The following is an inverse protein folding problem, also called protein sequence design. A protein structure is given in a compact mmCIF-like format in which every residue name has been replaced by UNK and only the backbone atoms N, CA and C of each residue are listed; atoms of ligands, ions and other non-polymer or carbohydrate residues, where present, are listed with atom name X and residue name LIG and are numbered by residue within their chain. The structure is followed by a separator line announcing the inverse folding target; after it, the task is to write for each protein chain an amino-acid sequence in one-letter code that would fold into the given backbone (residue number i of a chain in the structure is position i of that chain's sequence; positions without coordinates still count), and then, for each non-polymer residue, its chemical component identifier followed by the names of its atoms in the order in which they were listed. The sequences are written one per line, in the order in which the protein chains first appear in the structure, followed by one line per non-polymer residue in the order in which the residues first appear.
data_IF_833115931412
#
_entry.id   IF_833115931412
#
_cell.length_a   1.000
_cell.length_b   1.000
_cell.length_c   1.000
_cell.angle_alpha   90.00
_cell.angle_beta   90.00
_cell.angle_gamma   90.00
#
_symmetry.space_group_name_H-M   'P 1'
#
loop_
_entity.id
_entity.type
_entity.pdbx_description
1 polymer ?
#
# COMPACT_ATOMS: atom_id res chain seq x y z
N UNK A 1 65.38 6.38 -43.69
CA UNK A 1 63.71 6.39 -43.71
C UNK A 1 63.33 7.01 -42.04
N UNK A 2 62.72 8.18 -41.64
CA UNK A 2 62.75 8.25 -40.25
C UNK A 2 61.21 8.01 -40.25
N UNK A 3 60.72 7.04 -39.48
CA UNK A 3 59.53 7.20 -38.73
C UNK A 3 59.62 7.54 -37.15
N UNK A 4 58.55 8.41 -37.44
CA UNK A 4 58.86 9.66 -36.41
C UNK A 4 57.69 9.02 -35.32
N UNK A 5 57.27 10.35 -34.27
CA UNK A 5 57.19 10.32 -32.44
C UNK A 5 56.02 10.36 -32.71
N UNK A 6 54.67 9.98 -33.51
CA UNK A 6 53.77 9.70 -33.05
C UNK A 6 52.76 8.68 -32.58
N UNK A 7 52.75 7.66 -32.43
CA UNK A 7 52.50 6.43 -31.68
C UNK A 7 52.12 6.23 -30.35
N UNK A 8 53.15 7.16 -29.94
CA UNK A 8 52.75 6.84 -28.24
C UNK A 8 52.08 7.71 -27.68
N UNK A 9 51.19 8.85 -28.67
CA UNK A 9 50.41 9.82 -27.77
C UNK A 9 48.73 9.32 -28.04
N UNK A 10 48.90 8.42 -28.32
CA UNK A 10 47.62 7.83 -28.91
C UNK A 10 47.01 7.22 -27.43
N UNK A 11 48.31 5.98 -27.02
CA UNK A 11 47.65 5.47 -26.17
C UNK A 11 47.65 6.10 -24.63
N UNK A 12 48.42 7.55 -24.32
CA UNK A 12 47.78 8.41 -23.06
C UNK A 12 46.56 8.83 -23.16
N UNK A 13 46.21 9.42 -24.22
CA UNK A 13 44.79 10.23 -24.31
C UNK A 13 44.11 9.24 -24.16
N UNK A 14 43.92 7.55 -24.09
CA UNK A 14 42.48 7.21 -23.65
C UNK A 14 42.81 6.62 -22.48
N UNK A 15 43.90 7.15 -21.54
CA UNK A 15 43.52 6.95 -19.85
C UNK A 15 42.77 7.95 -18.96
N UNK A 16 42.47 8.87 -19.87
CA UNK A 16 41.93 9.91 -18.75
C UNK A 16 40.51 10.47 -19.05
N UNK A 17 39.44 9.53 -19.69
CA UNK A 17 38.10 9.56 -19.81
C UNK A 17 37.25 7.92 -19.62
N UNK A 18 37.86 7.77 -17.98
CA UNK A 18 36.55 7.34 -17.21
C UNK A 18 36.34 8.20 -15.73
N UNK A 19 35.74 9.08 -16.08
CA UNK A 19 35.33 9.92 -15.16
C UNK A 19 33.77 9.01 -14.85
N UNK A 20 34.18 7.88 -14.24
CA UNK A 20 32.65 7.21 -13.39
C UNK A 20 32.21 8.17 -12.81
N UNK A 21 30.62 8.58 -13.45
CA UNK A 21 29.82 9.53 -12.99
C UNK A 21 29.98 8.59 -11.38
N UNK A 22 30.30 9.26 -10.81
CA UNK A 22 30.08 8.86 -9.28
C UNK A 22 28.75 9.81 -9.22
N UNK A 23 27.40 8.58 -8.59
CA UNK A 23 26.40 8.85 -8.76
C UNK A 23 26.49 9.92 -7.09
N UNK A 24 25.49 10.89 -7.12
CA UNK A 24 25.20 11.56 -6.19
C UNK A 24 23.95 11.32 -5.42
N UNK A 25 25.03 10.26 -4.27
CA UNK A 25 24.00 9.19 -3.29
C UNK A 25 24.33 9.46 -1.87
N UNK A 26 23.68 10.67 -1.38
CA UNK A 26 22.83 10.73 0.02
C UNK A 26 22.65 9.76 0.42
N UNK A 27 23.18 9.28 1.58
CA UNK A 27 22.04 8.51 2.57
C UNK A 27 21.07 9.33 2.69
N UNK A 28 19.78 8.57 2.99
CA UNK A 28 18.49 9.08 3.80
C UNK A 28 18.80 8.52 4.87
N UNK A 29 18.94 9.73 6.03
CA UNK A 29 19.25 9.18 7.47
C UNK A 29 18.52 10.26 8.44
N UNK A 30 17.53 9.98 9.44
CA UNK A 30 16.98 10.82 10.75
C UNK A 30 18.32 11.28 11.75
N UNK A 31 17.70 12.93 11.90
CA UNK A 31 18.79 13.54 12.61
C UNK A 31 18.59 13.05 14.09
N UNK A 32 19.71 12.43 15.06
CA UNK A 32 19.88 12.30 16.58
C UNK A 32 18.67 13.87 17.16
N UNK A 33 18.46 13.66 17.95
CA UNK A 33 17.85 14.91 18.58
C UNK A 33 16.93 15.67 18.07
N UNK A 34 16.04 15.18 16.71
CA UNK A 34 15.46 15.73 16.33
C UNK A 34 13.92 14.90 15.98
N UNK A 35 12.66 15.89 16.04
CA UNK A 35 11.38 15.16 15.97
C UNK A 35 10.97 15.96 14.58
N UNK A 36 10.72 14.96 13.78
CA UNK A 36 10.01 15.72 12.47
C UNK A 36 8.45 15.64 12.51
N UNK A 37 8.10 16.46 12.30
CA UNK A 37 5.66 16.29 12.08
C UNK A 37 5.81 16.60 10.19
N UNK A 38 5.35 15.96 10.04
CA UNK A 38 4.70 14.96 8.61
C UNK A 38 3.54 15.51 8.17
N UNK A 39 2.78 16.30 7.47
CA UNK A 39 1.41 16.09 7.14
C UNK A 39 1.20 14.81 5.94
N UNK A 40 0.49 14.26 6.69
CA UNK A 40 0.00 13.07 5.76
C UNK A 40 -1.42 13.21 4.69
N UNK A 41 -1.84 12.96 3.64
CA UNK A 41 -2.96 12.37 2.72
C UNK A 41 -2.86 11.38 2.19
N UNK A 42 -3.72 10.53 2.31
CA UNK A 42 -4.50 9.31 1.32
C UNK A 42 -5.85 9.60 0.44
N UNK A 43 -5.49 9.58 -0.75
CA UNK A 43 -6.73 10.06 -2.00
C UNK A 43 -6.87 8.45 -2.52
N UNK A 44 -8.32 8.17 -2.22
CA UNK A 44 -8.96 6.92 -3.28
C UNK A 44 -9.78 7.11 -3.69
N UNK A 45 -9.88 7.10 -5.57
CA UNK A 45 -10.67 7.40 -6.29
C UNK A 45 -11.13 6.06 -7.19
N UNK A 46 -12.44 5.42 -6.64
CA UNK A 46 -13.21 4.67 -7.94
C UNK A 46 -13.80 5.37 -8.80
N UNK A 47 -13.22 5.17 -10.17
CA UNK A 47 -14.14 5.33 -11.29
C UNK A 47 -14.66 4.07 -12.34
N UNK A 48 -15.63 4.54 -13.06
CA UNK A 48 -16.40 3.52 -14.31
C UNK A 48 -15.22 4.04 -16.22
N UNK A 49 -15.03 3.62 -16.37
CA UNK A 49 -14.16 3.53 -17.55
C UNK A 49 -15.06 3.78 -18.54
N UNK A 50 -16.08 2.94 -18.72
CA UNK A 50 -17.47 3.02 -19.81
C UNK A 50 -17.87 4.28 -19.32
N UNK A 51 -18.45 4.89 -18.47
CA UNK A 51 -18.85 6.16 -17.76
C UNK A 51 -18.59 6.97 -17.35
N UNK A 52 -17.35 7.91 -17.81
CA UNK A 52 -16.62 9.28 -17.36
C UNK A 52 -17.28 10.04 -16.56
N UNK A 53 -18.93 10.25 -17.26
CA UNK A 53 -19.63 10.61 -16.63
C UNK A 53 -20.54 10.76 -15.37
N UNK A 54 -20.47 9.44 -15.02
CA UNK A 54 -21.17 8.79 -13.35
C UNK A 54 -19.90 9.49 -12.37
N UNK A 55 -20.41 9.55 -11.09
CA UNK A 55 -19.84 9.76 -10.23
C UNK A 55 -18.88 8.88 -10.25
N UNK A 56 -17.69 8.89 -9.51
CA UNK A 56 -17.12 7.98 -9.09
C UNK A 56 -17.26 8.51 -7.29
N UNK A 57 -16.80 7.54 -6.76
CA UNK A 57 -16.15 7.17 -5.40
C UNK A 57 -15.10 7.69 -4.57
N UNK A 58 -14.88 8.85 -3.83
CA UNK A 58 -13.77 9.34 -3.75
C UNK A 58 -13.91 9.23 -2.03
N UNK A 59 -12.56 9.11 -1.54
CA UNK A 59 -12.39 8.66 -0.60
C UNK A 59 -11.10 9.16 0.26
N UNK A 60 -10.58 10.28 1.22
CA UNK A 60 -9.67 11.04 1.46
C UNK A 60 -9.40 11.20 2.72
N UNK A 61 -8.12 10.78 3.06
CA UNK A 61 -7.79 10.66 4.53
C UNK A 61 -6.51 11.74 4.46
N UNK A 62 -6.89 12.48 6.07
CA UNK A 62 -5.67 13.36 6.19
C UNK A 62 -4.81 12.72 7.54
N UNK A 63 -3.91 12.85 8.17
CA UNK A 63 -3.21 13.00 9.40
C UNK A 63 -1.64 13.91 9.28
N UNK A 64 -1.76 14.21 10.79
CA UNK A 64 0.05 14.80 11.18
C UNK A 64 0.07 13.43 11.73
N UNK A 65 1.62 13.38 11.08
CA UNK A 65 2.46 12.28 11.57
C UNK A 65 3.67 12.64 12.43
N UNK A 66 3.93 11.89 13.74
CA UNK A 66 5.10 12.59 14.31
C UNK A 66 6.16 11.55 14.09
N UNK A 67 7.17 11.54 13.89
CA UNK A 67 8.70 10.48 13.89
C UNK A 67 10.37 11.41 14.38
N UNK A 68 11.07 10.55 14.85
CA UNK A 68 11.99 10.34 15.68
C UNK A 68 12.69 9.21 15.59
N UNK A 69 13.56 8.95 15.70
CA UNK A 69 15.18 8.50 16.26
C UNK A 69 15.16 7.93 17.53
N UNK A 70 14.73 6.42 17.60
CA UNK A 70 15.07 6.25 19.06
C UNK A 70 16.49 5.27 19.53
N UNK A 71 17.49 5.13 17.88
CA UNK A 71 18.32 3.95 18.48
C UNK A 71 18.79 4.20 17.04
N UNK A 72 20.16 4.64 16.65
CA UNK A 72 21.46 4.27 15.69
C UNK A 72 22.19 3.82 16.60
N UNK A 73 22.75 2.38 15.29
CA UNK A 73 24.05 1.55 15.90
C UNK A 73 25.55 2.60 15.59
N UNK A 74 25.92 3.08 17.02
CA UNK A 74 27.43 3.34 16.97
C UNK A 74 28.50 3.20 15.58
N UNK A 75 28.34 2.13 15.32
CA UNK A 75 29.32 1.64 14.20
C UNK A 75 28.89 1.62 12.91
N UNK A 76 27.34 0.93 12.59
CA UNK A 76 26.91 1.32 11.14
C UNK A 76 25.83 2.30 11.07
N UNK A 77 26.14 3.54 11.06
CA UNK A 77 25.08 4.78 11.39
C UNK A 77 23.77 4.55 9.94
N UNK A 78 23.83 4.05 8.81
CA UNK A 78 23.05 3.96 8.43
C UNK A 78 21.79 2.79 8.93
N UNK A 79 22.37 1.80 9.82
CA UNK A 79 21.01 1.09 10.94
C UNK A 79 20.67 1.79 12.18
N UNK A 80 19.00 2.05 11.75
CA UNK A 80 18.12 2.95 12.52
C UNK A 80 16.96 2.11 13.06
N UNK A 81 16.25 3.00 14.20
CA UNK A 81 14.83 2.19 14.88
C UNK A 81 14.50 4.11 14.38
N UNK A 82 13.27 3.96 14.43
CA UNK A 82 12.30 5.18 14.21
C UNK A 82 11.18 4.60 14.46
N UNK A 83 10.62 5.88 15.17
CA UNK A 83 9.32 5.52 15.64
C UNK A 83 8.36 6.82 14.89
N UNK A 84 7.22 5.94 14.52
CA UNK A 84 6.51 6.47 13.67
C UNK A 84 4.90 6.93 14.39
N UNK A 85 4.57 7.71 14.77
CA UNK A 85 2.57 8.31 14.81
C UNK A 85 1.95 8.78 14.19
N UNK A 86 1.08 8.25 14.50
CA UNK A 86 -0.15 9.08 13.68
C UNK A 86 -1.02 10.04 14.67
N UNK A 87 -1.42 11.05 14.39
CA UNK A 87 -1.85 12.45 15.22
C UNK A 87 -3.20 13.04 14.33
N UNK A 88 -4.28 13.56 14.89
CA UNK A 88 -4.94 14.16 14.55
C UNK A 88 -5.32 13.34 12.85
N UNK A 89 -6.05 12.26 13.21
CA UNK A 89 -6.51 11.49 12.18
C UNK A 89 -8.30 12.04 11.41
N UNK A 90 -8.12 12.20 10.42
CA UNK A 90 -9.49 12.49 10.00
C UNK A 90 -9.68 11.75 8.38
N UNK A 91 -10.93 11.18 8.26
CA UNK A 91 -11.59 10.68 7.13
C UNK A 91 -12.82 11.53 6.46
N UNK A 92 -12.86 12.02 4.94
CA UNK A 92 -13.74 12.38 4.42
C UNK A 92 -13.91 11.43 3.36
N UNK A 93 -15.67 10.89 3.10
CA UNK A 93 -15.96 10.43 1.92
C UNK A 93 -16.82 11.29 1.32
N UNK A 94 -16.37 11.58 0.00
CA UNK A 94 -17.28 12.16 -1.15
C UNK A 94 -17.68 11.32 -2.33
N UNK A 95 -18.95 11.16 -2.34
CA UNK A 95 -19.56 11.02 -3.66
C UNK A 95 -20.47 12.12 -4.44
N UNK A 96 -20.29 11.69 -5.31
CA UNK A 96 -20.46 12.84 -6.77
C UNK A 96 -22.06 12.52 -6.92
N UNK A 97 -22.74 13.94 -6.32
CA UNK A 97 -24.14 13.15 -7.15
C UNK A 97 -24.51 13.84 -8.58
N UNK A 98 -25.56 13.25 -9.16
CA UNK A 98 -25.59 13.50 -10.77
C UNK A 98 -26.28 14.46 -10.73
N UNK A 99 -27.18 15.66 -9.87
CA UNK A 99 -28.37 16.68 -9.94
C UNK A 99 -27.77 17.91 -9.46
N UNK A 100 -26.47 18.02 -9.05
CA UNK A 100 -25.84 19.67 -9.09
C UNK A 100 -24.35 19.64 -8.67
N UNK A 101 -23.79 18.75 -9.07
CA UNK A 101 -21.97 18.82 -8.87
C UNK A 101 -21.63 18.94 -7.66
N UNK A 102 -22.29 18.51 -6.94
CA UNK A 102 -22.35 18.37 -5.08
C UNK A 102 -21.65 17.24 -4.28
N UNK A 103 -20.76 17.49 -3.86
CA UNK A 103 -19.99 16.30 -3.06
C UNK A 103 -21.01 16.27 -1.27
N UNK A 104 -21.56 15.40 -0.96
CA UNK A 104 -22.16 14.73 0.24
C UNK A 104 -20.39 14.25 0.77
N UNK A 105 -19.94 14.97 1.95
CA UNK A 105 -19.08 14.80 2.60
C UNK A 105 -19.39 14.33 4.38
N UNK A 106 -19.21 13.55 4.25
CA UNK A 106 -19.55 12.45 5.21
C UNK A 106 -17.88 12.48 5.90
N UNK A 107 -17.92 13.32 6.72
CA UNK A 107 -16.81 12.60 8.38
C UNK A 107 -17.37 11.75 9.18
N UNK A 108 -16.00 10.87 9.28
CA UNK A 108 -16.22 9.46 10.24
C UNK A 108 -15.69 10.03 11.15
N UNK A 109 -15.58 10.89 11.70
CA UNK A 109 -14.72 11.65 12.95
C UNK A 109 -14.96 10.90 14.25
N UNK A 110 -16.28 10.26 13.99
CA UNK A 110 -16.70 9.35 15.41
C UNK A 110 -16.72 8.18 15.64
N UNK A 111 -16.54 7.76 14.26
CA UNK A 111 -16.44 5.90 14.15
C UNK A 111 -14.66 5.93 14.82
N UNK A 112 -14.28 6.68 14.49
CA UNK A 112 -12.46 6.45 14.64
C UNK A 112 -12.12 7.37 16.37
N UNK A 113 -13.09 7.22 16.97
CA UNK A 113 -12.58 7.56 18.45
C UNK A 113 -12.34 6.38 19.11
N UNK A 114 -10.99 6.33 19.63
CA UNK A 114 -10.39 5.24 20.59
C UNK A 114 -8.83 4.69 20.27
N UNK A 115 -8.30 5.45 20.52
CA UNK A 115 -7.17 4.95 21.02
C UNK A 115 -5.70 4.16 19.68
N UNK A 116 -6.23 3.96 19.20
CA UNK A 116 -5.60 2.86 18.60
C UNK A 116 -4.56 3.36 17.50
N UNK A 117 -5.38 4.53 16.60
CA UNK A 117 -4.85 4.91 15.50
C UNK A 117 -3.13 5.57 16.02
N UNK A 118 -3.71 6.27 17.28
CA UNK A 118 -2.36 6.98 18.25
C UNK A 118 -1.23 5.90 18.69
N UNK A 119 -1.47 4.61 18.73
CA UNK A 119 -0.40 3.95 18.99
C UNK A 119 0.60 3.66 17.83
N UNK A 120 1.85 4.18 18.22
CA UNK A 120 2.91 4.40 17.47
C UNK A 120 3.55 2.85 16.61
N UNK A 121 4.19 2.84 15.34
CA UNK A 121 4.96 2.19 15.39
C UNK A 121 6.18 2.13 15.46
N UNK A 122 7.16 0.74 15.36
CA UNK A 122 8.62 1.29 14.75
C UNK A 122 9.18 0.27 13.97
N UNK A 123 9.58 1.09 13.09
CA UNK A 123 10.33 0.63 11.89
C UNK A 123 12.09 0.03 12.12
N UNK A 124 12.48 -0.88 11.45
CA UNK A 124 14.18 -1.02 11.76
C UNK A 124 14.29 -0.57 10.35
N UNK A 125 15.05 0.18 10.56
CA UNK A 125 15.65 1.31 9.17
C UNK A 125 16.96 0.77 8.61
N UNK A 126 17.67 0.20 7.48
CA UNK A 126 18.92 0.23 7.20
C UNK A 126 19.49 0.41 6.00
N UNK A 127 19.94 1.71 5.66
CA UNK A 127 20.58 2.71 4.10
C UNK A 127 19.36 2.95 3.16
N UNK A 128 17.85 3.46 4.15
CA UNK A 128 16.78 3.16 3.18
C UNK A 128 15.97 2.34 3.07
N UNK A 129 15.85 0.73 3.82
CA UNK A 129 15.37 -0.35 3.38
C UNK A 129 14.40 -0.55 5.02
N UNK A 130 13.42 -1.04 5.05
CA UNK A 130 13.10 -1.06 5.92
C UNK A 130 12.84 -3.01 5.66
N UNK A 131 14.03 -3.21 7.70
CA UNK A 131 14.43 -4.61 7.88
C UNK A 131 12.98 -5.39 8.47
N UNK A 132 12.54 -4.28 9.44
CA UNK A 132 11.61 -5.06 10.53
C UNK A 132 10.47 -3.98 10.81
N UNK A 133 9.57 -4.08 11.20
CA UNK A 133 8.01 -3.42 11.33
C UNK A 133 7.75 -3.76 13.22
N UNK A 134 7.82 -3.15 14.09
CA UNK A 134 7.41 -3.62 15.08
C UNK A 134 5.81 -2.92 15.56
N UNK A 135 4.81 -3.49 16.61
CA UNK A 135 3.75 -2.94 16.95
C UNK A 135 3.42 -3.27 18.07
N UNK A 136 2.58 -2.62 19.24
CA UNK A 136 1.72 -2.90 20.12
C UNK A 136 0.55 -3.15 20.05
N UNK A 137 0.42 -4.48 19.89
CA UNK A 137 -0.81 -4.97 20.33
C UNK A 137 -2.32 -4.28 18.85
N UNK A 138 -2.31 -4.68 17.85
CA UNK A 138 -3.12 -3.82 17.22
C UNK A 138 -3.94 -4.93 16.82
N UNK A 139 -5.21 -4.80 16.81
CA UNK A 139 -6.02 -5.81 16.86
C UNK A 139 -7.35 -5.41 15.23
N UNK A 140 -7.19 -4.29 14.62
CA UNK A 140 -7.70 -4.11 13.32
C UNK A 140 -6.59 -4.38 12.76
N UNK A 141 -6.81 -5.24 11.85
CA UNK A 141 -5.99 -5.23 10.43
C UNK A 141 -5.67 -4.43 9.61
N UNK A 142 -6.90 -3.51 9.16
CA UNK A 142 -7.31 -2.41 8.03
C UNK A 142 -6.45 -1.29 8.52
N UNK A 143 -6.70 -0.61 10.14
CA UNK A 143 -5.63 -0.12 10.63
C UNK A 143 -4.51 -0.45 10.55
N UNK A 144 -3.50 -1.72 10.91
CA UNK A 144 -2.51 -1.87 10.76
C UNK A 144 -2.12 -1.85 9.14
N UNK A 145 -3.03 -2.12 8.37
CA UNK A 145 -2.40 -1.95 7.02
C UNK A 145 -2.23 -0.66 6.23
N UNK A 146 -3.18 0.53 6.98
CA UNK A 146 -2.78 1.85 6.88
C UNK A 146 -1.21 2.06 7.54
N UNK A 147 -0.93 1.78 8.36
CA UNK A 147 0.30 2.09 9.07
C UNK A 147 1.32 1.69 8.29
N UNK A 148 1.40 0.39 8.16
CA UNK A 148 2.46 -0.54 7.16
C UNK A 148 2.54 0.38 5.88
N UNK A 149 1.17 0.89 4.78
CA UNK A 149 1.45 1.51 3.80
C UNK A 149 2.19 3.22 4.12
N UNK A 150 1.66 3.43 5.23
CA UNK A 150 2.30 4.56 5.51
C UNK A 150 4.01 4.42 5.88
N UNK A 151 4.14 3.57 6.71
CA UNK A 151 6.18 3.15 7.05
C UNK A 151 6.33 2.96 5.21
N UNK A 152 5.95 2.31 4.50
CA UNK A 152 6.09 1.89 3.36
C UNK A 152 6.85 3.57 2.31
N UNK A 153 5.92 4.30 2.89
CA UNK A 153 6.52 5.70 1.94
C UNK A 153 8.07 6.15 2.69
N UNK A 154 8.87 5.56 3.75
CA UNK A 154 9.82 5.82 4.47
C UNK A 154 11.19 4.64 3.45
N UNK A 155 10.76 4.10 2.34
CA UNK A 155 11.43 2.88 2.09
C UNK A 155 12.08 3.24 0.39
N UNK A 156 12.90 4.14 0.33
CA UNK A 156 13.88 4.42 -0.81
C UNK A 156 15.28 4.37 -0.84
N UNK A 157 15.44 4.08 -1.63
CA UNK A 157 17.21 3.44 -2.16
C UNK A 157 17.63 4.94 -2.65
N UNK A 158 18.50 5.61 -1.67
CA UNK A 158 19.76 6.39 -2.55
C UNK A 158 20.45 5.93 -4.19
N UNK A 159 20.13 4.51 -4.55
CA UNK A 159 21.37 4.26 -5.79
C UNK A 159 20.33 4.05 -6.82
N UNK A 160 20.65 3.77 -7.98
CA UNK A 160 20.00 3.72 -9.13
C UNK A 160 20.03 2.26 -9.51
N UNK A 161 19.26 1.60 -9.80
CA UNK A 161 19.12 0.43 -10.45
C UNK A 161 18.02 -0.70 -10.09
N UNK A 162 17.57 -2.38 -10.24
CA UNK A 162 16.52 -2.79 -10.12
C UNK A 162 16.81 -3.65 -8.98
N UNK A 163 15.87 -3.86 -7.75
CA UNK A 163 15.75 -4.75 -6.76
C UNK A 163 14.74 -5.23 -6.50
N UNK A 164 15.11 -6.17 -5.47
CA UNK A 164 13.70 -6.86 -4.34
C UNK A 164 13.39 -6.09 -3.57
N UNK A 165 12.47 -5.87 -3.00
CA UNK A 165 11.68 -4.93 -1.89
C UNK A 165 10.40 -5.71 -1.30
N UNK A 166 10.54 -6.16 -0.11
CA UNK A 166 9.41 -6.01 0.79
C UNK A 166 8.99 -5.26 0.92
N UNK A 167 7.18 -4.76 1.01
CA UNK A 167 6.81 -3.55 1.61
C UNK A 167 5.00 -4.63 1.90
N UNK A 168 4.11 -3.48 2.20
CA UNK A 168 2.71 -3.72 2.01
C UNK A 168 2.35 -4.26 1.23
N UNK A 169 2.47 -4.14 -0.07
CA UNK A 169 2.05 -5.18 -1.31
C UNK A 169 2.64 -6.57 -1.56
N UNK A 170 3.64 -6.53 -0.55
CA UNK A 170 4.37 -7.95 -0.23
C UNK A 170 5.82 -7.84 -0.95
N UNK A 171 6.26 -9.24 -1.46
CA UNK A 171 7.66 -8.88 -2.36
C UNK A 171 7.41 -8.53 -3.27
N UNK A 172 8.32 -7.44 -4.27
CA UNK A 172 8.13 -6.94 -5.70
C UNK A 172 9.55 -6.37 -6.14
N UNK A 173 9.68 -6.21 -7.28
CA UNK A 173 10.86 -6.04 -8.31
C UNK A 173 10.22 -4.61 -8.04
N UNK A 174 11.55 -3.63 -8.08
CA UNK A 174 11.28 -2.06 -7.80
C UNK A 174 12.81 -2.04 -8.56
N UNK A 175 12.60 -0.74 -9.62
CA UNK A 175 13.57 0.16 -10.35
C UNK A 175 13.68 1.57 -9.34
N UNK A 176 14.48 1.94 -9.48
CA UNK A 176 15.12 3.50 -8.35
C UNK A 176 15.97 4.03 -9.84
N UNK A 177 15.45 5.34 -9.93
CA UNK A 177 16.08 6.46 -10.42
C UNK A 177 16.56 7.43 -9.73
N UNK A 178 17.59 7.73 -9.37
CA UNK A 178 18.50 8.50 -8.65
C UNK A 178 18.97 10.31 -9.07
N UNK A 179 18.18 11.14 -8.88
CA UNK A 179 18.99 11.88 -9.29
C UNK A 179 19.30 12.87 -7.56
N UNK A 180 20.26 14.02 -7.44
CA UNK A 180 20.68 14.99 -6.52
C UNK A 180 20.18 15.02 -5.18
N UNK A 181 18.58 15.29 -5.35
CA UNK A 181 17.20 15.50 -4.62
C UNK A 181 16.15 14.79 -4.70
N UNK A 182 16.09 13.97 -5.76
CA UNK A 182 14.73 13.38 -5.88
C UNK A 182 15.31 12.38 -6.48
N UNK A 183 14.44 11.60 -5.62
CA UNK A 183 14.53 9.60 -6.20
C UNK A 183 12.89 9.27 -6.62
N UNK A 184 13.39 8.27 -7.93
CA UNK A 184 11.98 7.99 -8.09
C UNK A 184 12.20 6.46 -8.08
N UNK A 185 11.05 6.04 -7.56
CA UNK A 185 10.87 4.15 -7.39
C UNK A 185 9.59 4.07 -8.26
N UNK A 186 9.85 2.98 -9.47
CA UNK A 186 8.92 1.89 -9.63
C UNK A 186 8.49 1.26 -10.01
N UNK A 187 7.06 0.28 -9.15
CA UNK A 187 7.40 -0.90 -8.69
C UNK A 187 6.30 -1.53 -9.99
N UNK A 188 7.22 -2.49 -10.33
CA UNK A 188 6.22 -3.72 -11.16
C UNK A 188 5.62 -4.70 -9.79
N UNK A 189 4.06 -4.17 -10.54
CA UNK A 189 3.10 -4.97 -9.61
C UNK A 189 2.62 -6.28 -10.43
N UNK A 190 3.09 -6.52 -11.12
CA UNK A 190 2.89 -7.84 -11.69
C UNK A 190 3.82 -9.16 -11.08
N UNK A 191 4.77 -8.66 -10.81
CA UNK A 191 6.27 -9.25 -9.88
C UNK A 191 6.12 -9.37 -8.90
N UNK A 192 4.64 -9.15 -7.96
CA UNK A 192 4.73 -9.17 -6.54
C UNK A 192 4.06 -10.03 -5.93
N UNK A 193 5.04 -10.77 -4.94
CA UNK A 193 4.71 -12.58 -4.39
C UNK A 193 3.67 -11.96 -2.83
N UNK A 194 2.97 -13.01 -2.96
CA UNK A 194 1.59 -12.81 -1.84
C UNK A 194 0.69 -12.00 -2.13
N UNK A 195 0.65 -12.23 -3.51
CA UNK A 195 -0.94 -11.70 -3.56
C UNK A 195 -2.19 -12.70 -3.69
N UNK A 196 -2.78 -12.65 -2.83
CA UNK A 196 -3.95 -13.49 -2.42
C UNK A 196 -5.11 -12.94 -2.75
N UNK A 197 -5.40 -12.73 -3.81
CA UNK A 197 -7.10 -12.96 -4.18
C UNK A 197 -7.11 -13.33 -5.64
N UNK A 198 -8.14 -14.01 -6.17
CA UNK A 198 -8.62 -13.58 -7.02
C UNK A 198 -7.83 -14.85 -8.66
N UNK A 199 -8.94 -15.50 -9.35
CA UNK A 199 -8.85 -16.28 -10.42
C UNK A 199 -8.28 -15.37 -11.91
N UNK A 200 -7.82 -15.08 -12.91
CA UNK A 200 -7.53 -14.87 -14.09
C UNK A 200 -7.55 -15.91 -14.98
N UNK A 201 -8.94 -16.16 -15.33
CA UNK A 201 -8.37 -17.06 -16.81
C UNK A 201 -8.19 -16.69 -17.44
N UNK A 202 -6.95 -16.80 -18.61
CA UNK A 202 -6.27 -16.55 -20.06
C UNK A 202 -7.33 -16.61 -21.24
N UNK A 203 -8.58 -16.60 -21.23
CA UNK A 203 -9.32 -17.00 -22.19
C UNK A 203 -9.75 -15.76 -22.39
N UNK A 204 -11.04 -15.80 -23.93
CA UNK A 204 -11.60 -14.18 -24.18
C UNK A 204 -12.59 -13.93 -22.91
N UNK A 205 -13.20 -14.66 -21.85
CA UNK A 205 -13.95 -14.15 -21.29
C UNK A 205 -13.25 -13.56 -19.99
N UNK A 206 -11.72 -13.68 -19.70
CA UNK A 206 -11.63 -13.16 -18.77
C UNK A 206 -11.46 -11.39 -18.23
N UNK A 207 -10.41 -11.56 -17.69
CA UNK A 207 -10.57 -9.84 -16.71
C UNK A 207 -9.22 -9.48 -17.01
N UNK A 208 -8.96 -8.45 -17.72
CA UNK A 208 -7.59 -7.84 -18.21
C UNK A 208 -7.62 -6.71 -17.04
N UNK A 209 -6.37 -7.25 -16.50
CA UNK A 209 -5.63 -6.17 -14.82
C UNK A 209 -4.50 -5.33 -15.37
N UNK A 210 -4.48 -4.01 -15.71
CA UNK A 210 -3.53 -2.89 -15.65
C UNK A 210 -3.29 -2.56 -14.71
N UNK A 211 -1.80 -2.55 -13.86
CA UNK A 211 -2.08 -1.67 -12.79
C UNK A 211 -0.21 -0.79 -12.78
N UNK A 212 -0.08 0.12 -12.03
CA UNK A 212 0.70 0.71 -11.93
C UNK A 212 1.25 1.64 -10.90
N UNK A 213 2.48 1.79 -10.47
CA UNK A 213 2.97 2.60 -9.37
C UNK A 213 4.04 3.13 -9.23
N UNK A 214 4.13 3.93 -9.24
CA UNK A 214 5.26 5.12 -9.29
C UNK A 214 5.33 5.46 -7.77
N UNK A 215 6.45 6.15 -7.30
CA UNK A 215 6.54 6.65 -6.39
C UNK A 215 7.85 8.20 -6.26
N UNK A 216 7.67 9.55 -5.58
CA UNK A 216 9.42 10.23 -6.21
C UNK A 216 9.75 10.54 -4.44
N UNK A 217 10.70 10.97 -3.85
CA UNK A 217 11.10 11.14 -2.61
C UNK A 217 12.09 12.49 -3.41
N UNK A 218 11.54 13.43 -2.48
CA UNK A 218 12.52 14.62 -2.41
C UNK A 218 13.11 14.71 -1.03
N UNK A 219 14.95 15.11 -1.07
CA UNK A 219 15.09 15.61 0.52
C UNK A 219 16.28 16.20 -0.10
N UNK A 220 16.60 17.07 1.12
CA UNK A 220 17.30 17.89 1.33
C UNK A 220 18.56 17.78 2.38
N UNK A 221 19.54 17.32 1.93
CA UNK A 221 20.86 16.65 2.89
C UNK A 221 20.01 15.31 3.85
N UNK A 222 19.81 15.03 3.17
CA UNK A 222 19.52 13.09 3.28
C UNK A 222 17.96 13.24 4.34
N UNK A 223 17.50 14.17 4.58
CA UNK A 223 16.28 14.33 5.05
C UNK A 223 14.91 14.81 4.04
N UNK A 224 13.91 13.62 4.60
CA UNK A 224 12.96 13.63 3.92
C UNK A 224 12.06 14.87 3.87
N UNK A 225 11.83 15.75 2.61
CA UNK A 225 10.95 16.73 2.31
C UNK A 225 9.73 16.21 2.33
N UNK A 226 9.87 15.38 1.02
CA UNK A 226 8.65 14.94 0.34
C UNK A 226 8.40 13.16 -0.04
N UNK A 227 7.45 12.82 0.04
CA UNK A 227 7.09 11.50 -0.60
C UNK A 227 6.11 10.92 -1.00
N UNK A 228 5.27 11.00 -2.11
CA UNK A 228 4.42 11.22 -3.27
C UNK A 228 4.54 9.31 -4.24
N UNK A 229 3.52 8.66 -3.66
CA UNK A 229 2.88 7.53 -4.41
C UNK A 229 1.64 7.32 -5.03
N UNK A 230 1.43 7.30 -6.58
CA UNK A 230 0.59 7.15 -7.10
C UNK A 230 0.71 5.71 -7.61
N UNK A 231 -0.06 4.88 -7.67
CA UNK A 231 -0.67 3.60 -7.66
C UNK A 231 -1.97 3.39 -8.47
N UNK A 232 -2.47 3.11 -9.62
CA UNK A 232 -3.73 2.85 -10.18
C UNK A 232 -3.84 1.30 -11.27
N UNK A 233 -5.01 0.92 -10.49
CA UNK A 233 -5.50 -0.49 -10.77
C UNK A 233 -6.60 -0.46 -11.75
N UNK A 234 -6.44 -0.76 -12.95
CA UNK A 234 -7.87 -0.63 -14.35
C UNK A 234 -8.21 -2.65 -14.35
N UNK A 235 -9.11 -2.53 -14.10
CA UNK A 235 -9.89 -3.97 -14.40
C UNK A 235 -10.95 -3.47 -15.39
N UNK A 236 -10.77 -4.25 -16.20
CA UNK A 236 -11.81 -4.36 -17.61
C UNK A 236 -11.86 -5.89 -18.06
N UNK A 237 -12.59 -6.24 -18.56
CA UNK A 237 -13.29 -7.11 -19.98
C UNK A 237 -12.55 -7.58 -20.99
N UNK A 238 -12.03 -8.47 -21.55
CA UNK A 238 -11.72 -8.23 -22.24
C UNK A 238 -12.10 -8.82 -23.35
N UNK A 239 -13.38 -9.15 -24.01
CA UNK A 239 -14.43 -8.85 -25.35
C UNK A 239 -14.78 -7.72 -24.87
N UNK A 240 -14.64 -7.01 -23.82
CA UNK A 240 -15.09 -5.22 -24.00
C UNK A 240 -14.63 -4.79 -23.18
N UNK A 241 -13.79 -4.13 -23.22
CA UNK A 241 -12.63 -3.08 -22.55
C UNK A 241 -13.16 -2.36 -22.37
N UNK A 242 -14.43 -1.47 -22.68
CA UNK A 242 -15.02 -0.29 -22.51
C UNK A 242 -15.38 -0.66 -20.69
N UNK A 243 -16.20 -1.93 -20.63
CA UNK A 243 -16.60 -2.28 -19.24
C UNK A 243 -15.62 -2.60 -18.38
N UNK A 244 -15.62 -1.95 -17.36
CA UNK A 244 -14.40 -1.41 -16.87
C UNK A 244 -14.37 -0.91 -15.40
N UNK A 245 -13.66 -0.61 -14.79
CA UNK A 245 -13.39 0.37 -13.46
C UNK A 245 -11.86 0.42 -13.13
N UNK A 246 -11.36 1.57 -12.87
CA UNK A 246 -9.87 1.77 -12.31
C UNK A 246 -10.40 2.11 -10.87
N UNK A 247 -9.15 1.99 -10.07
CA UNK A 247 -9.14 2.54 -8.63
C UNK A 247 -7.79 2.94 -8.85
N UNK A 248 -7.89 4.66 -7.94
CA UNK A 248 -6.56 4.91 -8.26
C UNK A 248 -6.17 5.61 -6.85
N UNK A 249 -4.89 5.58 -6.44
CA UNK A 249 -4.54 5.77 -5.49
C UNK A 249 -3.48 6.74 -4.93
N UNK A 250 -3.47 8.17 -4.05
CA UNK A 250 -2.51 8.84 -4.10
C UNK A 250 -1.91 9.00 -2.98
N UNK A 251 -1.02 8.62 -1.93
CA UNK A 251 -0.19 8.77 -1.00
C UNK A 251 0.73 9.65 -0.97
N UNK A 252 0.80 10.74 0.39
CA UNK A 252 1.39 11.99 0.26
C UNK A 252 2.03 12.63 1.25
N UNK A 253 2.91 12.51 1.79
CA UNK A 253 3.69 12.43 3.09
C UNK A 253 4.58 13.79 2.65
N UNK A 254 4.50 15.29 3.56
CA UNK A 254 5.21 16.29 3.34
C UNK A 254 5.56 16.92 5.08
N UNK A 255 7.07 17.42 4.77
CA UNK A 255 7.71 17.80 5.59
C UNK A 255 7.05 18.82 6.50
N UNK A 256 6.77 19.31 7.35
CA UNK A 256 5.83 20.26 8.46
C UNK A 256 6.86 21.04 9.22
N UNK A 257 7.48 20.19 10.59
CA UNK A 257 8.24 20.56 11.59
C UNK A 257 9.17 20.22 11.21
N UNK A 258 10.61 20.41 12.06
CA UNK A 258 11.41 20.11 12.51
C UNK A 258 12.09 20.74 13.59
N UNK A 259 11.65 19.94 14.90
CA UNK A 259 11.78 20.40 16.52
C UNK A 259 12.73 19.47 16.93
N UNK A 260 13.83 20.11 18.21
CA UNK A 260 14.21 19.57 19.11
C UNK A 260 13.29 18.28 19.44
N UNK A 261 13.76 16.77 19.31
CA UNK A 261 13.04 16.07 20.16
C UNK A 261 14.03 14.81 21.47
N UNK A 262 13.51 13.86 21.72
CA UNK A 262 14.04 12.92 22.37
C UNK A 262 15.45 12.67 22.38
N UNK A 263 16.28 12.31 23.70
CA UNK A 263 17.64 11.60 22.98
C UNK A 263 17.29 10.09 22.45
N UNK A 264 18.60 9.96 21.74
CA UNK A 264 18.09 8.58 21.56
C UNK A 264 18.81 7.06 22.70
N UNK A 265 17.85 6.59 22.77
CA UNK A 265 18.06 5.05 23.84
C UNK A 265 19.39 4.37 23.42
N UNK A 266 20.41 4.36 24.63
CA UNK A 266 21.46 3.71 24.15
C UNK A 266 21.42 2.31 24.19
N UNK A 267 22.14 1.40 23.64
CA UNK A 267 21.74 0.09 23.25
C UNK A 267 22.56 -0.28 22.45
N UNK A 268 22.80 -1.58 22.16
CA UNK A 268 24.01 -2.39 20.96
C UNK A 268 23.38 -2.84 20.07
N UNK A 269 22.00 -3.02 20.08
CA UNK A 269 20.92 -4.01 19.51
C UNK A 269 19.60 -3.87 19.23
N UNK A 270 18.92 -3.52 18.33
CA UNK A 270 17.59 -3.17 17.83
C UNK A 270 16.58 -3.66 18.76
N UNK A 271 17.00 -5.15 18.73
CA UNK A 271 16.22 -6.33 19.67
C UNK A 271 16.55 -5.79 21.31
N UNK A 272 17.39 -5.45 21.88
CA UNK A 272 17.74 -4.39 22.97
C UNK A 272 17.02 -3.24 23.45
N UNK A 273 16.68 -2.73 22.52
CA UNK A 273 15.84 -1.44 22.60
C UNK A 273 14.68 -2.06 22.61
N UNK A 274 14.35 -2.78 21.64
CA UNK A 274 12.66 -3.52 21.50
C UNK A 274 12.09 -3.64 22.91
N UNK A 275 12.97 -4.34 23.29
CA UNK A 275 12.59 -5.27 24.59
C UNK A 275 12.64 -4.02 25.50
N UNK A 276 13.18 -3.52 25.76
CA UNK A 276 13.52 -2.20 27.16
C UNK A 276 12.56 -1.65 26.87
N UNK A 277 11.74 -1.11 26.02
CA UNK A 277 10.47 0.10 26.00
C UNK A 277 9.03 -0.67 27.13
N UNK A 278 8.69 0.53 27.88
CA UNK A 278 7.60 0.30 28.33
C UNK A 278 6.57 -0.73 27.77
N UNK A 279 6.17 -0.18 26.72
CA UNK A 279 5.36 -1.09 25.99
C UNK A 279 5.90 -1.94 25.28
N UNK A 280 5.37 -3.03 25.55
CA UNK A 280 5.33 -4.24 25.00
C UNK A 280 5.25 -4.75 23.10
N UNK A 281 6.20 -4.41 22.41
CA UNK A 281 6.58 -4.20 21.23
C UNK A 281 6.57 -5.83 20.48
N UNK A 282 5.93 -5.86 19.39
CA UNK A 282 6.57 -7.30 18.64
C UNK A 282 6.35 -6.79 17.62
N UNK A 283 7.81 -7.95 16.73
CA UNK A 283 7.87 -7.95 15.64
C UNK A 283 6.62 -8.55 14.59
N UNK A 284 6.16 -7.68 13.88
CA UNK A 284 4.45 -7.63 12.54
C UNK A 284 6.02 -7.67 11.23
N UNK A 285 4.77 -8.51 10.27
CA UNK A 285 4.73 -8.58 8.87
C UNK A 285 4.76 -7.36 8.33
N UNK A 286 5.54 -6.36 7.43
CA UNK A 286 5.44 -5.37 6.71
C UNK A 286 4.28 -5.78 5.19
N UNK A 287 3.74 -6.72 4.72
CA UNK A 287 3.36 -6.87 3.86
C UNK A 287 1.50 -7.61 4.56
N UNK A 288 0.93 -6.49 3.87
CA UNK A 288 -0.72 -6.70 4.25
C UNK A 288 -0.86 -8.43 3.63
N UNK A 289 -1.99 -9.09 4.86
CA UNK A 289 -2.75 -10.01 4.79
C UNK A 289 -4.00 -9.95 4.59
N UNK A 290 -4.28 -11.13 3.27
CA UNK A 290 -5.72 -10.93 2.95
C UNK A 290 -6.59 -11.03 3.79
N UNK A 291 -7.61 -9.96 3.79
CA UNK A 291 -8.86 -9.85 5.23
C UNK A 291 -9.47 -10.67 4.91
N UNK A 292 -9.95 -11.34 5.60
CA UNK A 292 -11.08 -12.65 5.59
C UNK A 292 -12.33 -12.00 5.40
N UNK A 293 -13.11 -12.58 4.43
CA UNK A 293 -14.30 -11.59 4.38
C UNK A 293 -15.58 -12.32 5.66
N UNK A 294 -15.33 -11.84 6.39
CA UNK A 294 -16.60 -12.74 7.63
C UNK A 294 -17.91 -12.51 7.15
N UNK A 295 -18.71 -11.84 6.58
CA UNK A 295 -19.79 -11.52 6.18
C UNK A 295 -20.93 -12.72 5.80
N UNK A 296 -20.20 -13.55 4.90
CA UNK A 296 -21.11 -14.69 4.32
C UNK A 296 -21.84 -15.47 4.82
N UNK A 297 -21.63 -15.85 6.14
CA UNK A 297 -21.93 -16.59 6.96
C UNK A 297 -23.88 -16.06 6.90
N UNK A 298 -24.30 -15.00 7.45
CA UNK A 298 -24.91 -14.29 8.10
C UNK A 298 -25.95 -14.34 6.84
N UNK A 299 -25.55 -14.13 5.75
CA UNK A 299 -25.97 -13.28 4.36
C UNK A 299 -27.22 -14.80 3.64
N UNK A 300 -26.08 -16.20 3.99
CA UNK A 300 -26.53 -17.48 3.52
C UNK A 300 -27.88 -17.61 4.31
N UNK A 301 -27.65 -17.82 5.89
CA UNK A 301 -28.39 -17.74 7.05
C UNK A 301 -29.87 -17.05 6.32
N UNK A 302 -29.51 -15.82 6.39
CA UNK A 302 -30.91 -15.02 5.78
C UNK A 302 -31.85 -15.36 4.75
N UNK A 303 -30.66 -15.75 3.93
CA UNK A 303 -31.44 -16.02 2.08
C UNK A 303 -32.18 -17.72 2.52
N UNK A 304 -31.71 -18.64 3.45
CA UNK A 304 -32.65 -19.77 3.13
C UNK A 304 -33.55 -19.29 4.16
N UNK A 305 -33.95 -18.18 4.59
CA UNK A 305 -34.87 -18.06 6.14
C UNK A 305 -36.10 -17.44 4.57
N UNK A 306 -35.85 -16.70 4.00
CA UNK A 306 -36.38 -16.28 3.12
C UNK A 306 -36.72 -16.75 1.55
N UNK A 307 -35.73 -17.12 1.66
CA UNK A 307 -36.15 -18.82 0.17
C UNK A 307 -37.17 -19.88 0.42
N UNK A 308 -37.50 -20.16 1.50
CA UNK A 308 -38.69 -20.91 1.77
C UNK A 308 -39.81 -20.65 1.59
N UNK A 309 -39.68 -19.13 1.18
CA UNK A 309 -41.36 -18.60 0.92
C UNK A 309 -40.97 -18.18 -0.77
N UNK A 310 -40.05 -18.53 -1.00
CA UNK A 310 -40.48 -17.79 -3.33
C UNK A 310 -40.54 -19.55 -3.53
N UNK A 311 -41.51 -20.05 -3.56
CA UNK A 311 -41.50 -21.75 -3.97
C UNK A 311 -42.60 -21.25 -5.59
N UNK A 312 -42.12 -20.30 -6.72
CA UNK A 312 -42.38 -19.64 -7.45
C UNK A 312 -41.58 -20.01 -9.11
N UNK A 313 -42.22 -20.72 -10.40
CA UNK A 313 -41.51 -20.90 -10.88
C UNK A 313 -40.36 -20.00 -11.40
N UNK A 314 -39.00 -20.39 -11.48
CA UNK A 314 -37.58 -19.58 -11.81
C UNK A 314 -37.76 -19.17 -13.29
N UNK A 315 -38.02 -18.02 -13.64
CA UNK A 315 -38.03 -17.89 -15.24
C UNK A 315 -36.28 -17.70 -15.33
N UNK A 316 -35.80 -18.33 -15.56
CA UNK A 316 -34.44 -18.18 -16.14
C UNK A 316 -33.73 -16.81 -17.40
N UNK A 317 -35.33 -16.39 -17.90
CA UNK A 317 -35.19 -15.61 -18.76
C UNK A 317 -35.11 -14.09 -18.53
N UNK A 318 -35.35 -13.86 -17.09
CA UNK A 318 -35.34 -12.83 -16.47
C UNK A 318 -33.98 -12.52 -16.09
N UNK A 319 -33.68 -11.23 -16.31
CA UNK A 319 -32.50 -10.83 -15.49
C UNK A 319 -32.54 -10.22 -14.27
N UNK A 320 -33.62 -10.19 -13.50
CA UNK A 320 -33.47 -10.18 -12.04
C UNK A 320 -33.20 -11.49 -11.54
N UNK A 321 -33.60 -12.65 -12.14
CA UNK A 321 -32.99 -14.42 -11.33
C UNK A 321 -31.69 -14.43 -12.00
N UNK A 322 -30.94 -13.93 -13.47
CA UNK A 322 -29.55 -13.87 -13.56
C UNK A 322 -28.34 -13.03 -12.27
N UNK A 323 -29.33 -11.53 -11.71
CA UNK A 323 -28.93 -10.76 -10.53
C UNK A 323 -28.75 -11.81 -9.28
N UNK A 324 -29.58 -12.54 -8.92
CA UNK A 324 -29.89 -13.44 -7.92
C UNK A 324 -29.05 -14.23 -7.92
N UNK A 325 -28.85 -14.85 -8.68
CA UNK A 325 -28.00 -16.01 -9.14
C UNK A 325 -26.64 -15.39 -8.59
N UNK A 326 -26.20 -14.92 -9.42
CA UNK A 326 -24.71 -14.31 -8.64
C UNK A 326 -24.78 -13.85 -7.52
N UNK A 327 -26.00 -13.23 -6.90
CA UNK A 327 -25.61 -12.82 -5.56
C UNK A 327 -25.07 -14.23 -4.65
N UNK A 328 -26.11 -15.15 -5.04
CA UNK A 328 -26.10 -16.56 -4.52
C UNK A 328 -24.77 -17.25 -4.47
N UNK A 329 -24.01 -16.97 -5.80
CA UNK A 329 -22.64 -17.94 -5.80
C UNK A 329 -21.83 -16.97 -5.21
N UNK A 330 -21.62 -15.38 -4.71
CA UNK A 330 -20.88 -14.81 -4.12
C UNK A 330 -21.11 -15.43 -2.32
N UNK A 331 -22.52 -15.35 -2.14
CA UNK A 331 -22.71 -15.72 -0.68
C UNK A 331 -21.53 -17.21 -0.44
N UNK A 332 -21.93 -18.36 -1.53
CA UNK A 332 -21.73 -19.48 -1.48
C UNK A 332 -20.05 -19.16 -1.72
N UNK A 333 -19.33 -18.61 -2.11
CA UNK A 333 -17.63 -18.69 -2.09
C UNK A 333 -17.33 -18.47 -0.70
N UNK A 334 -18.10 -17.88 0.35
CA UNK A 334 -17.77 -17.12 1.20
C UNK A 334 -18.38 -18.13 2.81
N UNK A 335 -19.78 -18.94 2.10
CA UNK A 335 -20.08 -20.14 3.39
C UNK A 335 -19.02 -21.47 3.89
N UNK A 336 -19.44 -21.93 5.10
CA UNK A 336 -18.75 -23.11 5.18
C UNK A 336 -19.28 -24.26 4.58
N UNK A 337 -18.52 -25.17 4.85
CA UNK A 337 -19.08 -26.75 3.85
C UNK A 337 -20.08 -26.86 4.76
N UNK A 338 -20.16 -27.12 5.77
CA UNK A 338 -21.81 -27.39 6.86
C UNK A 338 -22.67 -26.45 6.04
N UNK A 339 -22.33 -25.09 6.14
CA UNK A 339 -23.91 -24.62 5.87
C UNK A 339 -24.57 -24.88 4.07
N UNK A 340 -23.65 -24.87 3.22
CA UNK A 340 -23.71 -25.30 2.03
C UNK A 340 -24.37 -26.44 1.85
N UNK A 341 -23.81 -27.68 2.13
CA UNK A 341 -24.50 -28.91 2.83
C UNK A 341 -26.01 -29.23 3.50
N UNK A 342 -26.41 -28.23 4.18
CA UNK A 342 -27.24 -28.19 5.17
C UNK A 342 -28.58 -27.58 3.72
N UNK A 343 -28.17 -26.50 2.96
CA UNK A 343 -28.79 -26.01 2.27
C UNK A 343 -28.88 -27.05 1.07
N UNK A 344 -28.46 -27.58 0.82
CA UNK A 344 -28.25 -28.74 -0.58
C UNK A 344 -29.16 -29.66 -0.01
N UNK A 345 -29.21 -30.31 1.21
CA UNK A 345 -30.11 -31.29 1.75
C UNK A 345 -31.98 -30.82 1.69
N UNK A 346 -31.46 -29.36 2.31
CA UNK A 346 -32.89 -29.30 2.60
C UNK A 346 -33.63 -28.60 1.06
N UNK A 347 -32.92 -28.33 -0.27
CA UNK A 347 -33.59 -28.36 -1.21
C UNK A 347 -34.42 -29.39 -1.77
N UNK A 348 -35.96 -28.69 -2.42
CA UNK A 348 -36.60 -29.52 -2.39
C UNK A 348 -36.25 -30.35 -3.91
N UNK A 349 -36.91 -31.55 -3.66
CA UNK A 349 -36.38 -32.79 -4.77
C UNK A 349 -36.85 -32.32 -6.00
N UNK A 350 -37.72 -31.29 -6.35
CA UNK A 350 -38.08 -30.84 -7.58
C UNK A 350 -37.43 -29.62 -7.94
N UNK A 351 -36.35 -29.42 -7.89
CA UNK A 351 -35.25 -28.43 -8.66
C UNK A 351 -34.53 -29.14 -9.03
N UNK A 352 -34.78 -30.31 -9.87
CA UNK A 352 -34.00 -31.52 -11.02
C UNK A 352 -35.19 -31.27 -12.65
#
# INVERSE_FOLDING_TARGET
MALGPLHYIRYLLLLLISWVTQGYSQNLSFQPGTSYGYYYTLDLELKHISQPSMPGTKLNIKANIQTYLLWKNKVQTDDQLVLVQIQDFAIQRSKCNNTKDSYVIEEFGDIVNGSSFGRPVLFHWKSGKILALYGAGEDNSQILDLKRGLVSLFQFQPLTGNQTEDDISGRCLVTYQTSENLITKTKDLSSCRNLPFGFQDGNMFGVFLNSSSKSKLAHDGGVIQMAVTEESHIVSLYVKSLLGSQITSRQQLQLISSIPGSAEIPGDSVHSIVDGLPEKYHKIEIASHPQRRSQGNQLLSQYLKTSKTKSSKLDISKISTNKDFIAFVRMFRQAKKKDVLQLLKTASKELV
#
